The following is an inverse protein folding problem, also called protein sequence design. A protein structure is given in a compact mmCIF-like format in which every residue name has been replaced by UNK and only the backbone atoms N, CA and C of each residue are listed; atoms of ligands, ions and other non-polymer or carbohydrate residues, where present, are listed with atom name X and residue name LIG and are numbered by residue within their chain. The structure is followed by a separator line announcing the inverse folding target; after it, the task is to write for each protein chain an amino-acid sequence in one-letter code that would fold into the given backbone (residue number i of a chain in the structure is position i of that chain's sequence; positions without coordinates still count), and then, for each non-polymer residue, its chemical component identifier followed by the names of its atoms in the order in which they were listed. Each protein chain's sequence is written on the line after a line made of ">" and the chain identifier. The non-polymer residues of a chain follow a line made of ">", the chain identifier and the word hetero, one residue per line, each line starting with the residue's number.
data_IF_029668239815
#
_entry.id   IF_029668239815
#
_cell.length_a   1.000
_cell.length_b   1.000
_cell.length_c   1.000
_cell.angle_alpha   90.00
_cell.angle_beta   90.00
_cell.angle_gamma   90.00
#
_symmetry.space_group_name_H-M   'P 1'
#
loop_
_entity.id
_entity.type
_entity.pdbx_description
1 polymer ?
#
# COMPACT_ATOMS: atom_id res chain seq x y z
N UNK A 1 -24.82 29.11 -21.16
CA UNK A 1 -23.85 28.62 -21.20
C UNK A 1 -23.19 27.63 -20.20
N UNK A 2 -23.17 26.54 -20.32
CA UNK A 2 -22.61 25.37 -19.10
C UNK A 2 -21.39 25.54 -18.44
N UNK A 3 -21.13 25.57 -18.02
CA UNK A 3 -19.35 25.95 -17.15
C UNK A 3 -18.97 24.72 -16.92
N UNK A 4 -18.56 24.25 -18.05
CA UNK A 4 -18.05 22.60 -17.59
C UNK A 4 -16.52 23.05 -16.88
N UNK A 5 -17.09 22.13 -15.48
CA UNK A 5 -15.60 22.12 -14.50
C UNK A 5 -15.19 21.38 -14.94
N UNK A 6 -14.08 21.52 -15.74
CA UNK A 6 -13.01 20.68 -15.82
C UNK A 6 -12.42 19.91 -14.80
N UNK A 7 -12.53 18.31 -14.87
CA UNK A 7 -12.08 17.57 -13.21
C UNK A 7 -10.79 18.36 -13.29
N UNK A 8 -10.08 18.42 -11.66
CA UNK A 8 -8.46 19.10 -11.40
C UNK A 8 -7.78 18.08 -12.28
N UNK A 9 -6.77 18.37 -12.97
CA UNK A 9 -5.56 16.77 -13.49
C UNK A 9 -5.54 15.94 -12.41
N UNK A 10 -6.25 15.13 -12.58
CA UNK A 10 -5.71 13.65 -11.68
C UNK A 10 -4.15 13.38 -11.82
N UNK A 11 -3.40 14.10 -10.73
CA UNK A 11 -2.09 13.90 -10.16
C UNK A 11 -1.99 12.86 -10.45
N UNK A 12 -0.86 12.32 -11.33
CA UNK A 12 -0.32 10.96 -11.60
C UNK A 12 0.88 10.79 -10.24
N UNK A 13 0.78 9.18 -10.48
CA UNK A 13 1.38 8.51 -9.82
C UNK A 13 3.15 9.27 -9.96
N UNK A 14 3.50 9.76 -11.28
CA UNK A 14 4.86 10.10 -11.15
C UNK A 14 5.10 11.38 -10.59
N UNK A 15 4.31 12.35 -10.32
CA UNK A 15 4.15 13.71 -9.93
C UNK A 15 3.90 13.11 -8.72
N UNK A 16 2.99 12.66 -7.44
CA UNK A 16 3.50 12.18 -6.26
C UNK A 16 4.99 11.77 -6.01
N UNK A 17 5.38 10.59 -6.98
CA UNK A 17 6.57 10.45 -6.31
C UNK A 17 7.78 11.47 -6.52
N UNK A 18 7.89 12.36 -7.61
CA UNK A 18 8.24 13.38 -7.71
C UNK A 18 8.51 14.61 -5.96
N UNK A 19 7.58 14.67 -5.88
CA UNK A 19 7.25 15.38 -4.82
C UNK A 19 7.73 14.39 -3.56
N UNK A 20 7.59 13.40 -3.51
CA UNK A 20 7.95 12.39 -2.42
C UNK A 20 9.65 12.11 -2.19
N UNK A 21 9.75 12.29 -3.18
CA UNK A 21 11.58 12.53 -3.81
C UNK A 21 12.28 14.16 -3.29
N UNK A 22 11.48 15.55 -3.51
CA UNK A 22 12.16 16.67 -3.34
C UNK A 22 11.82 17.11 -1.86
N UNK A 23 10.66 16.12 -1.30
CA UNK A 23 10.37 16.20 0.19
C UNK A 23 11.57 15.48 1.13
N UNK A 24 12.37 14.35 0.67
CA UNK A 24 13.19 13.58 1.26
C UNK A 24 12.79 12.54 2.10
N UNK A 25 11.15 12.23 1.80
CA UNK A 25 10.91 10.93 2.11
C UNK A 25 11.40 9.83 1.97
N UNK A 26 11.67 8.80 3.37
CA UNK A 26 13.12 8.01 3.21
C UNK A 26 11.91 6.96 2.48
N UNK A 27 10.83 6.74 2.65
CA UNK A 27 9.73 5.41 2.32
C UNK A 27 9.29 5.58 1.11
N UNK A 28 9.62 4.57 0.09
CA UNK A 28 9.56 4.65 -1.46
C UNK A 28 8.12 4.15 -1.89
N UNK A 29 8.08 4.94 -3.17
CA UNK A 29 6.20 5.07 -3.65
C UNK A 29 5.29 3.99 -3.58
N UNK A 30 6.14 2.56 -3.77
CA UNK A 30 5.39 1.16 -3.70
C UNK A 30 5.03 1.19 -2.62
N UNK A 31 5.50 1.09 -1.42
CA UNK A 31 5.37 0.94 -0.22
C UNK A 31 4.08 2.20 0.66
N UNK A 32 4.37 3.86 -0.07
CA UNK A 32 3.36 4.49 0.09
C UNK A 32 1.87 4.13 -0.65
N UNK A 33 1.93 3.83 -1.46
CA UNK A 33 0.41 2.53 -2.27
C UNK A 33 0.28 1.87 -1.51
N UNK A 34 0.89 1.16 -0.42
CA UNK A 34 0.18 0.04 0.00
C UNK A 34 0.09 0.52 1.49
N UNK A 35 0.89 1.54 2.06
CA UNK A 35 0.21 2.32 3.58
C UNK A 35 -0.84 2.61 2.97
N UNK A 36 -1.50 3.57 2.08
CA UNK A 36 -2.29 3.88 1.82
C UNK A 36 -3.84 3.14 1.95
N UNK A 37 -3.56 1.88 0.85
CA UNK A 37 -4.07 0.54 0.38
C UNK A 37 -4.72 0.16 1.95
N UNK A 38 -3.64 -0.14 2.65
CA UNK A 38 -3.84 -0.57 4.16
C UNK A 38 -4.68 -0.04 4.66
N UNK A 39 -4.84 1.36 4.77
CA UNK A 39 -5.44 2.39 5.60
C UNK A 39 -6.56 2.65 5.27
N UNK A 40 -6.80 2.23 4.07
CA UNK A 40 -8.15 2.31 2.99
C UNK A 40 -8.75 1.46 3.71
N UNK A 41 -8.02 0.18 3.75
CA UNK A 41 -8.70 -0.87 3.83
C UNK A 41 -9.01 -1.20 5.49
N UNK A 42 -8.73 -0.70 5.85
CA UNK A 42 -9.00 -0.88 7.57
C UNK A 42 -10.42 -1.02 8.22
N UNK A 43 -11.10 -2.36 8.99
CA UNK A 43 -11.54 -1.69 9.36
C UNK A 43 -12.97 -0.26 10.55
N UNK A 44 -11.81 0.13 11.00
CA UNK A 44 -11.69 1.43 11.70
C UNK A 44 -12.37 2.16 10.92
N UNK A 45 -13.48 3.26 11.85
CA UNK A 45 -14.14 4.09 11.35
C UNK A 45 -13.27 5.46 11.65
N UNK A 46 -12.99 6.50 10.74
CA UNK A 46 -12.22 7.71 10.77
C UNK A 46 -10.87 7.66 10.20
N UNK A 47 -10.47 6.93 9.38
CA UNK A 47 -9.31 6.62 8.89
C UNK A 47 -9.02 7.66 7.92
N UNK A 48 -7.88 8.61 8.12
CA UNK A 48 -7.45 9.75 8.14
C UNK A 48 -5.83 9.82 7.26
N UNK A 49 -6.22 10.07 5.62
CA UNK A 49 -5.12 9.96 5.12
C UNK A 49 -3.86 10.76 5.21
N UNK A 50 -4.49 11.80 6.33
CA UNK A 50 -3.38 12.75 6.93
C UNK A 50 -2.50 12.15 7.90
N UNK A 51 -2.79 11.30 8.35
CA UNK A 51 -2.37 10.23 9.47
C UNK A 51 -1.32 9.31 8.71
N UNK A 52 -1.38 8.92 8.07
CA UNK A 52 -0.50 8.23 7.05
C UNK A 52 0.51 9.03 6.41
N UNK A 53 0.11 10.50 6.22
CA UNK A 53 1.09 10.80 5.28
C UNK A 53 1.85 11.36 6.27
N UNK A 54 1.65 11.86 7.67
CA UNK A 54 2.70 12.47 8.57
C UNK A 54 3.68 11.56 9.11
N UNK A 55 3.13 10.21 8.89
CA UNK A 55 3.87 8.81 9.05
C UNK A 55 5.00 8.72 7.85
N UNK A 56 5.18 8.88 7.10
CA UNK A 56 6.12 8.60 5.88
C UNK A 56 7.10 9.84 6.53
N UNK A 57 7.17 10.75 6.96
CA UNK A 57 8.13 11.49 7.85
C UNK A 57 8.44 11.21 9.23
N UNK A 58 7.68 10.33 9.81
CA UNK A 58 8.01 9.51 11.08
C UNK A 58 7.04 10.93 12.55
N UNK A 59 5.74 10.66 11.62
CA UNK A 59 4.93 11.35 12.33
C UNK A 59 4.67 12.55 12.64
N UNK A 60 5.53 13.24 11.32
CA UNK A 60 5.37 15.16 11.58
C UNK A 60 5.58 15.54 9.74
N UNK A 61 4.81 16.44 9.02
CA UNK A 61 4.97 16.52 7.98
C UNK A 61 6.24 17.58 7.80
N UNK A 62 6.83 17.61 6.68
CA UNK A 62 8.23 17.62 6.28
C UNK A 62 8.21 19.54 6.56
N UNK A 63 9.35 20.50 6.68
CA UNK A 63 9.32 21.20 6.48
C UNK A 63 8.99 22.25 5.41
N UNK A 64 7.36 23.08 4.65
CA UNK A 64 7.11 23.92 3.29
C UNK A 64 7.96 25.07 3.34
N UNK A 65 8.37 25.24 2.06
CA UNK A 65 8.49 27.31 2.01
C UNK A 65 7.45 27.75 2.27
N UNK A 66 6.45 27.45 1.98
CA UNK A 66 4.71 28.04 1.39
C UNK A 66 3.30 27.02 1.97
N UNK A 67 2.53 27.75 2.31
CA UNK A 67 1.12 26.99 2.31
C UNK A 67 0.55 26.37 1.16
N UNK A 68 1.12 26.64 -0.47
CA UNK A 68 0.64 26.71 -1.56
C UNK A 68 1.77 25.32 -1.71
N UNK A 69 3.32 25.24 -1.24
CA UNK A 69 3.96 24.04 -1.32
C UNK A 69 3.49 22.32 -0.52
N UNK A 70 2.94 22.81 0.42
CA UNK A 70 2.36 22.04 1.93
C UNK A 70 1.12 22.00 0.95
N UNK A 71 0.11 22.52 0.27
CA UNK A 71 -0.95 21.87 -0.82
C UNK A 71 -1.06 21.03 -1.83
N UNK A 72 0.54 21.68 -2.68
CA UNK A 72 1.21 20.71 -3.49
C UNK A 72 1.48 19.32 -3.54
N UNK A 73 2.10 18.61 -2.52
CA UNK A 73 2.34 17.35 -1.39
C UNK A 73 1.14 16.98 -1.20
N UNK A 74 0.05 17.64 -0.34
CA UNK A 74 -0.72 16.68 0.45
C UNK A 74 -1.89 16.74 -1.22
N UNK A 75 -2.02 17.55 -1.82
CA UNK A 75 -3.28 17.33 -2.66
C UNK A 75 -2.44 16.31 -3.89
N UNK A 76 -1.47 16.01 -4.37
CA UNK A 76 -0.87 14.73 -4.87
C UNK A 76 -0.92 13.56 -4.30
N UNK A 77 -0.74 13.42 -3.05
CA UNK A 77 -0.76 12.23 -2.08
C UNK A 77 -2.63 11.82 -2.07
N UNK A 78 -3.16 12.81 -1.46
CA UNK A 78 -4.77 12.86 -1.04
C UNK A 78 -5.22 12.36 -2.54
N UNK A 79 -5.11 13.56 -3.22
CA UNK A 79 -6.53 13.80 -4.62
C UNK A 79 -5.77 13.11 -5.70
N UNK A 80 -4.51 12.60 -5.96
CA UNK A 80 -4.07 11.42 -6.23
C UNK A 80 -4.06 10.12 -6.23
N UNK A 81 -3.20 9.69 -5.26
CA UNK A 81 -2.93 8.65 -4.86
C UNK A 81 -4.21 7.86 -3.97
N UNK A 82 -4.18 8.33 -3.18
CA UNK A 82 -5.17 7.43 -1.82
C UNK A 82 -6.79 7.93 -2.93
N UNK A 83 -7.06 8.66 -3.08
CA UNK A 83 -8.45 9.19 -3.85
C UNK A 83 -8.15 7.51 -4.94
N UNK A 84 -7.11 7.48 -6.02
CA UNK A 84 -7.41 6.26 -6.86
C UNK A 84 -7.61 4.55 -6.09
N UNK A 85 -6.60 4.76 -4.71
CA UNK A 85 -6.45 3.66 -4.41
C UNK A 85 -8.16 3.04 -3.82
N UNK A 86 -8.92 3.83 -3.51
CA UNK A 86 -10.25 4.00 -2.74
C UNK A 86 -11.15 2.66 -4.06
N UNK A 87 -11.04 2.80 -5.17
CA UNK A 87 -11.67 2.07 -6.40
C UNK A 87 -11.63 0.66 -5.83
N UNK A 88 -10.31 0.46 -5.50
CA UNK A 88 -9.94 -0.70 -5.16
C UNK A 88 -10.31 -1.46 -3.80
N UNK A 89 -11.26 -1.14 -3.33
CA UNK A 89 -12.79 -1.69 -2.36
C UNK A 89 -13.47 -2.49 -3.08
N UNK A 90 -13.75 -2.11 -4.45
CA UNK A 90 -14.59 -2.79 -5.15
C UNK A 90 -14.31 -4.27 -6.01
N UNK A 91 -15.36 -4.89 -6.36
CA UNK A 91 -15.17 -6.36 -6.49
C UNK A 91 -14.27 -6.51 -7.92
N UNK A 92 -14.72 -5.75 -8.67
CA UNK A 92 -14.13 -5.52 -10.23
C UNK A 92 -12.68 -4.41 -10.35
N UNK A 93 -12.41 -3.90 -9.43
CA UNK A 93 -11.06 -3.68 -9.44
C UNK A 93 -10.18 -3.80 -8.40
N UNK A 94 -9.82 -5.27 -8.75
CA UNK A 94 -8.53 -5.68 -7.49
C UNK A 94 -6.95 -4.49 -7.66
N UNK A 95 -6.89 -4.48 -6.54
CA UNK A 95 -5.49 -3.82 -6.44
C UNK A 95 -4.21 -4.74 -7.17
N UNK A 96 -3.38 -4.24 -7.91
CA UNK A 96 -2.03 -5.02 -8.18
C UNK A 96 -0.80 -4.33 -7.85
N UNK A 97 -0.17 -4.87 -7.20
CA UNK A 97 1.29 -4.59 -6.94
C UNK A 97 1.90 -3.89 -7.90
N UNK A 98 2.86 -3.13 -7.43
CA UNK A 98 3.56 -2.84 -8.46
C UNK A 98 4.78 -3.43 -9.61
N UNK A 99 4.54 -2.88 -11.31
CA UNK A 99 4.86 -4.10 -12.06
C UNK A 99 6.56 -3.54 -12.09
N UNK A 100 7.21 -5.18 -11.49
CA UNK A 100 8.79 -4.66 -12.27
C UNK A 100 9.09 -5.94 -12.84
N UNK A 101 10.13 -5.39 -13.64
CA UNK A 101 10.83 -6.32 -14.65
C UNK A 101 12.43 -6.41 -14.52
N UNK A 102 12.91 -7.16 -13.37
CA UNK A 102 13.85 -7.26 -12.76
C UNK A 102 15.10 -7.94 -14.16
N UNK A 103 16.16 -7.78 -14.28
CA UNK A 103 17.03 -8.17 -15.11
C UNK A 103 17.10 -9.44 -14.27
N UNK A 104 17.64 -10.61 -14.70
CA UNK A 104 17.67 -11.75 -14.21
C UNK A 104 19.50 -12.33 -13.57
N UNK A 105 19.53 -11.52 -12.80
CA UNK A 105 20.66 -11.11 -12.15
C UNK A 105 20.29 -11.07 -10.67
N UNK A 106 21.27 -11.16 -9.75
CA UNK A 106 21.59 -11.03 -8.03
C UNK A 106 20.55 -9.68 -7.93
N UNK A 107 21.30 -8.62 -7.86
CA UNK A 107 20.98 -7.37 -7.73
C UNK A 107 19.71 -7.26 -8.12
N UNK A 108 19.68 -8.06 -9.08
CA UNK A 108 17.63 -7.34 -9.93
C UNK A 108 16.68 -8.57 -9.29
N UNK A 109 17.14 -9.73 -8.96
CA UNK A 109 16.50 -10.73 -7.76
C UNK A 109 16.09 -9.89 -6.28
N UNK A 110 17.26 -9.29 -5.74
CA UNK A 110 17.20 -8.91 -4.68
C UNK A 110 16.31 -7.39 -4.57
N UNK A 111 16.44 -6.80 -5.69
CA UNK A 111 15.60 -5.58 -5.65
C UNK A 111 14.28 -6.17 -6.43
N UNK A 112 13.80 -6.74 -6.81
CA UNK A 112 12.31 -7.01 -6.64
C UNK A 112 11.75 -7.80 -5.43
N UNK A 113 12.68 -8.36 -4.83
CA UNK A 113 12.67 -9.16 -3.28
C UNK A 113 12.50 -8.33 -2.44
N UNK A 114 12.94 -7.38 -2.37
CA UNK A 114 12.87 -5.89 -1.59
C UNK A 114 11.76 -4.90 -1.62
N UNK A 115 11.45 -4.69 -2.95
CA UNK A 115 10.38 -4.05 -3.47
C UNK A 115 8.77 -4.64 -2.76
N UNK A 116 8.93 -6.27 -3.01
CA UNK A 116 7.88 -6.96 -2.13
C UNK A 116 7.79 -7.17 -0.83
N UNK A 117 8.91 -7.23 -0.15
CA UNK A 117 8.66 -7.13 1.18
C UNK A 117 8.36 -5.77 1.78
N UNK A 118 8.68 -4.76 1.28
CA UNK A 118 8.45 -3.19 1.80
C UNK A 118 6.89 -2.95 0.75
N UNK A 119 6.56 -3.38 0.43
CA UNK A 119 5.04 -3.39 -0.31
C UNK A 119 3.62 -4.25 0.37
N UNK A 120 4.24 -5.27 1.10
CA UNK A 120 3.68 -6.13 2.63
C UNK A 120 3.58 -5.55 3.76
N UNK A 121 5.11 -4.91 3.95
CA UNK A 121 5.23 -4.24 5.23
C UNK A 121 4.58 -3.01 5.31
N UNK A 122 4.51 -2.39 4.28
CA UNK A 122 3.57 -1.11 3.92
C UNK A 122 1.94 -1.27 4.06
N UNK A 123 1.34 -2.42 3.35
CA UNK A 123 0.32 -3.21 3.62
C UNK A 123 -0.38 -3.10 5.03
N UNK A 124 0.42 -3.64 5.94
CA UNK A 124 0.09 -4.28 6.86
C UNK A 124 0.06 -2.85 8.02
N UNK A 125 1.16 -2.21 7.97
CA UNK A 125 1.67 -1.03 8.90
C UNK A 125 -0.12 -0.08 8.25
N UNK A 126 -0.08 0.30 7.08
CA UNK A 126 -0.90 0.97 7.02
C UNK A 126 -2.34 0.01 7.13
N UNK A 127 -2.57 -0.64 7.45
CA UNK A 127 -4.06 -1.39 7.52
C UNK A 127 -4.10 -1.60 9.49
N UNK A 128 -3.06 -1.41 10.07
CA UNK A 128 -2.90 -1.32 11.83
C UNK A 128 -3.33 0.68 11.72
N UNK A 129 -2.34 0.79 11.14
CA UNK A 129 -2.33 2.34 12.03
C UNK A 129 -1.77 2.90 12.58
N UNK A 130 -2.12 3.28 13.52
CA UNK A 130 -1.67 3.85 15.26
C UNK A 130 -2.27 2.68 15.91
N UNK A 131 -2.90 1.63 16.05
CA UNK A 131 -3.51 0.54 16.83
C UNK A 131 -2.79 -0.41 16.61
N UNK A 132 -2.32 -1.03 17.83
CA UNK A 132 -1.80 -2.18 18.28
C UNK A 132 -2.69 -3.16 17.96
N UNK A 133 -3.79 -3.64 18.16
CA UNK A 133 -4.60 -4.51 17.49
C UNK A 133 -5.81 -4.02 17.16
N UNK A 134 -6.28 -4.32 15.61
CA UNK A 134 -7.71 -4.16 15.22
C UNK A 134 -8.50 -5.80 15.27
N UNK A 135 -9.89 -5.65 15.01
CA UNK A 135 -10.63 -6.02 15.25
C UNK A 135 -10.82 -7.00 13.75
N UNK A 136 -9.94 -8.05 13.34
CA UNK A 136 -10.38 -8.26 11.59
C UNK A 136 -11.43 -9.78 11.69
N UNK A 137 -12.20 -9.47 10.37
CA UNK A 137 -13.19 -10.30 10.09
C UNK A 137 -12.36 -12.03 10.03
N UNK A 138 -12.36 -12.99 9.74
CA UNK A 138 -11.70 -14.42 10.17
C UNK A 138 -11.08 -14.38 8.43
N UNK A 139 -12.02 -13.58 7.78
CA UNK A 139 -10.98 -14.01 5.84
C UNK A 139 -9.65 -13.02 6.17
N UNK A 140 -9.89 -11.79 6.66
CA UNK A 140 -8.86 -10.80 6.60
C UNK A 140 -7.62 -11.46 6.98
N UNK A 141 -8.38 -12.04 8.84
CA UNK A 141 -6.81 -13.04 9.33
C UNK A 141 -5.89 -14.04 8.57
N UNK A 142 -6.90 -14.52 8.06
CA UNK A 142 -6.37 -15.83 7.22
C UNK A 142 -5.45 -15.38 6.33
N UNK A 143 -6.25 -14.07 5.45
CA UNK A 143 -5.35 -13.71 4.44
C UNK A 143 -3.87 -12.38 5.37
N UNK A 144 -3.59 -12.14 6.33
CA UNK A 144 -2.66 -11.61 6.99
C UNK A 144 -1.63 -12.78 7.25
N UNK A 145 -2.07 -13.80 7.68
CA UNK A 145 -1.24 -14.97 8.11
C UNK A 145 -0.79 -15.40 6.65
N UNK A 146 -1.34 -15.94 5.74
CA UNK A 146 -0.50 -15.86 4.56
C UNK A 146 -0.22 -14.77 3.96
N UNK A 147 0.01 -13.48 4.24
CA UNK A 147 0.33 -12.43 3.43
C UNK A 147 2.13 -12.66 4.41
N UNK A 148 2.14 -13.03 5.97
CA UNK A 148 2.90 -12.95 6.72
C UNK A 148 4.31 -14.28 5.97
N UNK A 149 3.83 -15.37 5.99
CA UNK A 149 4.21 -16.35 4.86
C UNK A 149 5.37 -16.00 3.71
N UNK A 150 4.42 -15.68 2.99
CA UNK A 150 4.77 -14.98 1.72
C UNK A 150 5.86 -13.92 1.70
N UNK A 151 5.62 -12.71 2.51
CA UNK A 151 6.67 -12.01 3.04
C UNK A 151 7.99 -12.66 3.35
N UNK A 152 7.70 -13.75 4.55
CA UNK A 152 8.83 -14.22 4.60
C UNK A 152 9.62 -15.22 3.40
N UNK A 153 9.18 -15.88 2.68
CA UNK A 153 9.55 -16.10 1.60
C UNK A 153 10.21 -14.94 0.92
N UNK A 154 9.89 -14.20 0.28
CA UNK A 154 10.79 -12.83 -0.23
C UNK A 154 11.64 -12.24 0.85
N UNK A 155 11.68 -12.51 1.72
CA UNK A 155 12.72 -12.24 2.66
C UNK A 155 14.06 -12.88 2.91
N UNK A 156 13.66 -14.31 2.58
CA UNK A 156 14.62 -15.62 2.30
C UNK A 156 15.43 -15.32 0.62
N UNK A 157 14.49 -14.78 -0.39
CA UNK A 157 14.76 -14.57 -1.13
C UNK A 157 15.68 -13.50 -1.41
N UNK A 158 15.46 -12.35 -0.60
CA UNK A 158 16.73 -11.64 -0.47
C UNK A 158 17.34 -11.44 0.07
N UNK A 159 17.96 -12.35 1.52
CA UNK A 159 19.03 -12.75 1.67
C UNK A 159 19.88 -13.72 0.90
N UNK A 160 18.78 -14.74 0.23
CA UNK A 160 19.90 -15.58 -0.74
C UNK A 160 20.70 -14.46 -1.69
N UNK A 161 20.14 -13.44 -2.18
CA UNK A 161 20.50 -13.13 -3.16
C UNK A 161 21.77 -11.73 -3.25
N UNK A 162 21.32 -11.60 -1.96
CA UNK A 162 22.58 -11.05 -1.57
C UNK A 162 23.97 -11.33 -0.74
N UNK A 163 23.79 -12.72 -0.40
CA UNK A 163 24.98 -13.33 -0.13
C UNK A 163 25.92 -13.77 -0.92
N UNK A 164 26.99 -13.41 -1.87
CA UNK A 164 28.04 -13.57 -2.56
C UNK A 164 28.49 -14.55 -2.70
N UNK A 165 28.90 -15.50 -1.40
CA UNK A 165 29.17 -16.42 -1.36
C UNK A 165 28.52 -17.97 -2.30
N UNK A 166 27.08 -17.50 -2.21
CA UNK A 166 26.66 -18.64 -2.72
C UNK A 166 26.13 -19.03 -4.14
N UNK A 167 26.90 -20.15 -4.40
CA UNK A 167 26.58 -20.35 -6.61
C UNK A 167 25.42 -19.60 -6.85
N UNK A 168 25.10 -19.03 -8.07
CA UNK A 168 24.09 -18.42 -9.19
C UNK A 168 24.48 -18.29 -10.15
N UNK A 169 24.11 -19.58 -10.38
CA UNK A 169 23.85 -19.60 -12.17
C UNK A 169 22.61 -18.82 -12.92
N UNK A 170 22.72 -18.15 -13.74
CA UNK A 170 21.93 -17.67 -14.96
C UNK A 170 20.36 -18.18 -15.12
N UNK A 171 20.56 -19.24 -14.92
CA UNK A 171 19.32 -20.55 -15.13
C UNK A 171 18.45 -20.92 -13.77
N UNK A 172 19.40 -20.73 -12.87
CA UNK A 172 18.72 -20.61 -10.94
C UNK A 172 18.07 -19.28 -11.01
N UNK A 173 18.38 -17.99 -11.69
CA UNK A 173 18.35 -16.79 -11.46
C UNK A 173 17.12 -16.53 -12.15
N UNK A 174 17.01 -17.08 -13.37
CA UNK A 174 15.32 -17.29 -14.32
C UNK A 174 14.39 -17.69 -13.49
N UNK A 175 14.92 -19.31 -13.06
CA UNK A 175 13.69 -19.90 -12.30
C UNK A 175 13.19 -19.08 -10.94
N UNK A 176 14.36 -18.39 -10.54
CA UNK A 176 13.47 -17.92 -8.89
C UNK A 176 12.64 -16.58 -9.67
N UNK A 177 13.09 -15.83 -10.29
CA UNK A 177 12.25 -14.75 -11.01
C UNK A 177 10.84 -15.31 -11.19
N UNK A 178 11.03 -16.37 -12.07
CA UNK A 178 9.49 -16.97 -12.39
C UNK A 178 8.69 -17.18 -11.23
N UNK A 179 9.61 -18.35 -10.14
CA UNK A 179 8.73 -17.96 -8.63
C UNK A 179 8.03 -16.97 -8.00
N UNK A 180 8.60 -15.69 -8.15
CA UNK A 180 8.69 -14.39 -7.97
C UNK A 180 7.71 -13.93 -7.98
N UNK A 181 7.21 -14.17 -9.27
CA UNK A 181 6.03 -13.88 -10.14
C UNK A 181 5.01 -14.35 -9.61
N UNK A 182 4.85 -16.31 -9.52
CA UNK A 182 3.95 -16.75 -8.80
C UNK A 182 3.56 -16.16 -7.45
N UNK A 183 4.61 -15.95 -6.37
CA UNK A 183 4.24 -16.04 -5.34
C UNK A 183 4.05 -14.72 -5.38
N UNK A 184 4.14 -13.31 -6.50
CA UNK A 184 3.52 -11.88 -6.03
C UNK A 184 2.15 -12.01 -6.53
N UNK A 185 1.39 -12.71 -7.67
CA UNK A 185 -0.24 -13.17 -7.40
C UNK A 185 -0.47 -14.09 -6.44
N UNK A 186 0.40 -14.60 -5.82
CA UNK A 186 -0.51 -15.12 -4.55
C UNK A 186 -0.72 -13.78 -3.60
N UNK A 187 0.43 -12.90 -3.40
CA UNK A 187 0.33 -12.24 -2.18
C UNK A 187 -0.98 -10.85 -2.95
N UNK A 188 -0.93 -10.59 -4.04
CA UNK A 188 -2.10 -9.43 -4.59
C UNK A 188 -3.59 -10.35 -4.11
N UNK A 189 -3.52 -11.54 -4.56
CA UNK A 189 -4.71 -12.57 -4.21
C UNK A 189 -5.14 -12.18 -2.69
N UNK A 190 -3.94 -12.32 -1.71
CA UNK A 190 -4.25 -12.21 -0.45
C UNK A 190 -4.86 -10.54 0.05
N UNK A 191 -3.59 -9.96 -0.33
CA UNK A 191 -4.21 -8.14 -0.33
C UNK A 191 -5.63 -8.01 -0.60
N UNK A 192 -5.96 -8.51 -1.68
CA UNK A 192 -7.50 -7.93 -1.47
C UNK A 192 -8.24 -8.66 -1.52
N UNK A 193 -8.05 -9.99 -0.69
CA UNK A 193 -9.27 -10.63 0.24
C UNK A 193 -9.27 -9.89 1.67
N UNK A 194 -8.23 -9.24 1.93
CA UNK A 194 -8.26 -8.27 2.79
C UNK A 194 -9.04 -7.35 3.12
N UNK A 195 -8.12 -6.36 1.90
CA UNK A 195 -9.23 -5.31 1.61
C UNK A 195 -10.95 -5.67 1.63
N UNK A 196 -11.26 -6.47 0.94
CA UNK A 196 -12.86 -6.59 0.55
C UNK A 196 -13.47 -6.90 1.87
N UNK A 197 -12.33 -7.97 2.90
CA UNK A 197 -13.26 -8.74 3.86
C UNK A 197 -13.29 -7.55 4.95
N UNK A 198 -12.57 -6.93 5.00
CA UNK A 198 -12.48 -5.74 5.94
C UNK A 198 -13.61 -4.51 5.67
N UNK A 199 -13.82 -4.17 3.92
CA UNK A 199 -14.46 -3.39 3.41
C UNK A 199 -16.11 -3.99 3.74
N UNK A 200 -16.47 -5.13 3.71
CA UNK A 200 -17.53 -5.71 3.47
C UNK A 200 -17.97 -5.33 5.32
N UNK A 201 -16.76 -5.85 6.34
CA UNK A 201 -17.50 -6.01 7.54
C UNK A 201 -17.76 -4.35 8.39
N UNK A 202 -16.65 -3.26 7.47
CA UNK A 202 -16.86 -1.85 8.19
C UNK A 202 -18.40 -1.67 7.45
N UNK A 203 -18.71 -1.72 6.18
CA UNK A 203 -19.93 -1.45 5.71
C UNK A 203 -21.74 -2.11 6.26
N UNK A 204 -21.11 -3.10 6.93
CA UNK A 204 -22.04 -3.83 7.91
C UNK A 204 -22.11 -3.30 9.42
N UNK A 205 -21.40 -2.86 9.91
CA UNK A 205 -20.87 -2.36 10.98
C UNK A 205 -21.73 -0.53 10.84
N UNK A 206 -21.61 0.04 10.08
CA UNK A 206 -21.87 1.36 9.93
C UNK A 206 -23.89 1.56 9.95
N UNK A 207 -24.37 0.79 9.84
CA UNK A 207 -25.74 1.08 10.56
C UNK A 207 -26.05 1.00 11.47
N UNK A 208 -25.53 -0.07 12.36
CA UNK A 208 -25.89 -0.21 13.57
C UNK A 208 -25.16 0.99 14.36
N UNK A 209 -24.08 1.91 13.97
CA UNK A 209 -23.85 3.03 14.65
C UNK A 209 -24.17 4.81 14.70
N UNK A 210 -24.81 4.14 13.71
CA UNK A 210 -26.17 5.67 13.01
C UNK A 210 -27.12 5.51 13.83
N UNK A 211 -27.55 4.47 14.22
CA UNK A 211 -28.84 4.37 14.86
C UNK A 211 -28.56 4.45 16.30
N UNK A 212 -26.98 4.42 17.23
CA UNK A 212 -27.04 4.36 18.48
C UNK A 212 -26.53 6.19 18.85
N UNK A 213 -26.40 6.88 17.92
CA UNK A 213 -26.54 8.35 17.82
C UNK A 213 -28.01 8.68 18.87
N UNK A 214 -27.71 9.68 19.89
CA UNK A 214 -28.51 10.31 20.35
C UNK A 214 -29.46 11.12 19.42
N UNK A 215 -30.71 11.15 19.32
CA UNK A 215 -31.66 12.08 18.70
C UNK A 215 -31.54 12.88 20.08
N UNK A 216 -30.85 14.44 19.82
CA UNK A 216 -30.82 15.16 20.56
C UNK A 216 -32.61 15.57 20.22
N UNK A 217 -33.46 15.36 21.14
CA UNK A 217 -35.01 15.91 21.55
C UNK A 217 -34.39 17.46 22.32
#
# INVERSE_FOLDING_TARGET
>A
MSNKRHPPPTVSDVEARVLLDRYKCAIPFHEVRTRFLGNIASPGIGESPIKVIEQLWGGKLPEFESIDAANELIGALVMGVWNRLTQHQERNSPFRLTRVHPAATREGLATQAQIRCQELDGFVEGLFGHNESIALPERAHHGLNALSKIRAMFAAVLDVAMDEMKPATDAAMETTIKLMREMTKNAETEVNAVVRSCTIARRQMLPSLLADKPTLH
#
